data_IF_557420534688
#
_entry.id   IF_557420534688
#
_cell.length_a   1.000
_cell.length_b   1.000
_cell.length_c   1.000
_cell.angle_alpha   90.00
_cell.angle_beta   90.00
_cell.angle_gamma   90.00
#
_symmetry.space_group_name_H-M   'P 1'
#
loop_
_entity.id
_entity.type
_entity.pdbx_description
1 polymer ?
#
# COMPACT_ATOMS: atom_id res chain seq x y z
N UNK A 1 22.69 -5.99 -11.36
CA UNK A 1 21.85 -4.41 -11.23
C UNK A 1 20.30 -5.35 -11.35
N UNK A 2 19.14 -4.20 -10.64
CA UNK A 2 18.21 -4.65 -10.89
C UNK A 2 17.56 -4.22 -12.23
N UNK A 3 16.59 -4.12 -13.15
CA UNK A 3 16.00 -4.20 -14.33
C UNK A 3 15.47 -3.22 -14.07
N UNK A 4 15.32 -1.87 -14.30
CA UNK A 4 14.76 -0.58 -14.13
C UNK A 4 13.14 -1.06 -14.37
N UNK A 5 12.83 -1.22 -15.41
CA UNK A 5 11.46 -1.69 -15.19
C UNK A 5 10.64 -2.60 -14.37
N UNK A 6 11.36 -3.59 -14.25
CA UNK A 6 10.56 -4.39 -13.11
C UNK A 6 10.70 -3.84 -11.70
N UNK A 7 11.64 -3.01 -11.64
CA UNK A 7 11.37 -2.11 -10.11
C UNK A 7 10.44 -1.27 -10.50
N UNK A 8 9.99 -0.56 -11.28
CA UNK A 8 8.93 0.50 -11.42
C UNK A 8 7.73 -0.38 -11.18
N UNK A 9 7.36 -1.59 -12.13
CA UNK A 9 6.45 -2.54 -11.95
C UNK A 9 5.95 -2.75 -10.35
N UNK A 10 6.92 -2.87 -9.83
CA UNK A 10 6.84 -3.87 -8.41
C UNK A 10 6.82 -2.25 -7.62
N UNK A 11 6.92 -1.35 -7.47
CA UNK A 11 6.73 0.13 -7.02
C UNK A 11 5.41 0.52 -7.29
N UNK A 12 4.99 0.14 -8.41
CA UNK A 12 3.55 0.38 -8.35
C UNK A 12 2.67 -0.50 -8.07
N UNK A 13 3.04 -1.51 -7.76
CA UNK A 13 2.10 -2.29 -7.28
C UNK A 13 2.12 -2.52 -5.32
N UNK A 14 3.15 -1.99 -4.99
CA UNK A 14 3.38 -1.72 -3.66
C UNK A 14 2.29 -0.44 -3.09
N UNK A 15 2.96 0.67 -3.93
CA UNK A 15 2.04 1.46 -3.98
C UNK A 15 0.41 1.47 -3.85
N UNK A 16 0.34 0.83 -5.09
CA UNK A 16 -1.74 0.30 -4.86
C UNK A 16 -1.60 -0.33 -3.67
N UNK A 17 -1.05 -1.41 -3.30
CA UNK A 17 -1.37 -2.27 -1.85
C UNK A 17 -1.18 -0.79 -0.48
N UNK A 18 0.14 -0.03 -0.25
CA UNK A 18 -0.29 0.63 0.40
C UNK A 18 -1.47 1.63 -0.09
N UNK A 19 -2.09 2.45 -0.58
CA UNK A 19 -3.29 2.46 -1.10
C UNK A 19 -4.13 2.18 -0.50
N UNK A 20 -4.44 0.91 -0.54
CA UNK A 20 -5.82 -0.03 -0.16
C UNK A 20 -5.57 -0.53 1.19
N UNK A 21 -4.40 -0.30 2.15
CA UNK A 21 -3.92 -1.02 3.24
C UNK A 21 -5.50 -0.53 4.58
N UNK A 22 -5.29 1.40 4.15
CA UNK A 22 -6.56 1.68 5.06
C UNK A 22 -7.90 0.93 5.28
N UNK A 23 -7.98 0.87 3.79
CA UNK A 23 -9.45 0.26 3.28
C UNK A 23 -9.59 -1.49 3.98
N UNK A 24 -8.39 -1.58 3.59
CA UNK A 24 -8.31 -3.74 3.78
C UNK A 24 -8.65 -3.45 5.39
N UNK A 25 -7.45 -2.76 6.13
CA UNK A 25 -7.76 -2.28 7.65
C UNK A 25 -8.99 -2.62 8.19
N UNK A 26 -9.82 -1.78 7.86
CA UNK A 26 -11.49 -1.07 7.97
C UNK A 26 -12.05 -2.42 8.00
N UNK A 27 -12.50 -2.95 7.13
CA UNK A 27 -12.78 -3.95 6.38
C UNK A 27 -12.57 -5.11 7.15
N UNK A 28 -11.21 -5.59 7.68
CA UNK A 28 -11.04 -6.84 8.73
C UNK A 28 -11.68 -6.36 9.79
N UNK A 29 -11.62 -5.32 11.01
CA UNK A 29 -11.87 -4.37 11.72
C UNK A 29 -13.40 -4.52 12.19
N UNK A 30 -13.94 -4.26 10.41
CA UNK A 30 -15.61 -3.79 10.44
C UNK A 30 -16.17 -4.98 10.00
N UNK A 31 -16.33 -6.20 10.17
CA UNK A 31 -16.85 -7.57 9.52
C UNK A 31 -18.44 -7.30 9.48
N UNK A 32 -19.34 -7.40 8.04
CA UNK A 32 -20.45 -7.35 8.14
C UNK A 32 -20.69 -6.37 7.81
N UNK A 33 -20.53 -4.91 7.66
CA UNK A 33 -20.38 -3.68 7.12
C UNK A 33 -20.25 -3.03 5.54
N UNK A 34 -19.94 -4.32 4.92
CA UNK A 34 -19.77 -4.09 3.57
C UNK A 34 -18.01 -3.62 3.44
N UNK A 35 -17.76 -3.72 2.28
CA UNK A 35 -16.30 -3.30 1.66
C UNK A 35 -16.39 -1.91 1.69
N UNK A 36 -15.29 -1.46 2.46
CA UNK A 36 -14.62 0.10 2.17
C UNK A 36 -14.18 0.33 0.80
N UNK A 37 -14.85 0.94 0.12
CA UNK A 37 -14.50 1.13 -1.45
C UNK A 37 -14.16 2.54 -1.61
N UNK A 38 -12.36 2.79 -2.17
CA UNK A 38 -11.98 3.71 -3.14
C UNK A 38 -13.08 4.74 -3.70
N UNK A 39 -13.83 5.81 -3.74
CA UNK A 39 -14.73 6.32 -4.02
C UNK A 39 -14.12 6.73 -5.16
N UNK A 40 -14.44 6.58 -6.65
CA UNK A 40 -13.72 7.39 -7.57
C UNK A 40 -12.42 6.39 -8.27
N UNK A 41 -11.93 4.87 -7.98
CA UNK A 41 -11.51 3.94 -8.39
C UNK A 41 -12.85 3.18 -9.12
N UNK A 42 -12.85 3.31 -10.47
CA UNK A 42 -13.62 1.62 -11.06
C UNK A 42 -12.70 0.57 -10.71
N UNK A 43 -13.56 -0.19 -10.07
CA UNK A 43 -13.09 -1.29 -10.06
C UNK A 43 -13.15 -2.03 -11.09
N UNK A 44 -12.43 -2.48 -12.17
CA UNK A 44 -12.65 -3.14 -13.03
C UNK A 44 -12.61 -4.88 -12.69
N UNK A 45 -14.22 -5.41 -13.03
CA UNK A 45 -14.58 -6.15 -12.60
C UNK A 45 -14.21 -6.77 -13.40
N UNK A 46 -12.75 -7.77 -13.45
CA UNK A 46 -12.51 -8.71 -14.53
C UNK A 46 -13.37 -9.59 -14.77
N UNK A 47 -14.13 -9.96 -16.11
CA UNK A 47 -15.11 -10.68 -16.07
C UNK A 47 -15.04 -12.22 -16.10
N UNK A 48 -16.16 -12.89 -15.40
CA UNK A 48 -16.64 -13.98 -15.32
C UNK A 48 -15.51 -15.41 -15.66
N UNK A 49 -15.17 -15.37 -14.21
CA UNK A 49 -13.72 -16.26 -14.44
C UNK A 49 -14.95 -17.79 -13.44
N UNK A 50 -14.02 -19.14 -14.46
CA UNK A 50 -15.25 -20.39 -14.32
C UNK A 50 -15.07 -21.07 -13.04
N UNK A 51 -14.78 -20.34 -11.76
CA UNK A 51 -14.36 -20.74 -10.66
C UNK A 51 -15.36 -20.43 -9.53
N UNK A 52 -15.86 -21.17 -8.60
CA UNK A 52 -16.90 -20.87 -7.49
C UNK A 52 -16.46 -19.29 -6.70
N UNK A 53 -17.32 -18.35 -7.32
CA UNK A 53 -17.18 -16.84 -7.06
C UNK A 53 -16.84 -16.68 -5.05
N UNK A 54 -16.99 -17.49 -4.20
CA UNK A 54 -17.00 -17.66 -3.06
C UNK A 54 -15.20 -18.39 -2.95
N UNK A 55 -15.04 -19.34 -3.21
CA UNK A 55 -13.42 -19.42 -3.33
C UNK A 55 -12.63 -18.44 -3.63
N UNK A 56 -12.52 -17.47 -4.44
CA UNK A 56 -12.00 -16.64 -5.14
C UNK A 56 -12.10 -15.69 -3.97
N UNK A 57 -13.19 -15.18 -3.80
CA UNK A 57 -13.38 -14.15 -2.86
C UNK A 57 -12.67 -14.32 -1.84
N UNK A 58 -12.85 -15.60 -0.73
CA UNK A 58 -12.14 -16.51 0.16
C UNK A 58 -10.84 -16.31 -0.24
N UNK A 59 -10.14 -16.09 -0.79
CA UNK A 59 -8.89 -16.34 -1.46
C UNK A 59 -8.16 -15.18 -1.43
N UNK A 60 -9.02 -13.79 -1.77
CA UNK A 60 -8.38 -12.61 -2.03
C UNK A 60 -8.15 -12.19 -0.80
N UNK A 61 -9.63 -12.29 0.25
CA UNK A 61 -9.78 -11.59 1.75
C UNK A 61 -8.67 -12.26 2.41
N UNK A 62 -8.11 -13.81 1.98
CA UNK A 62 -6.95 -14.43 3.16
C UNK A 62 -5.63 -13.80 2.63
N UNK A 63 -5.68 -12.59 0.95
CA UNK A 63 -4.39 -12.35 0.97
C UNK A 63 -4.46 -10.49 1.18
N UNK A 64 -5.58 -10.45 1.38
CA UNK A 64 -5.80 -8.65 2.33
C UNK A 64 -5.32 -8.85 3.47
N UNK A 65 -5.46 -10.09 4.30
CA UNK A 65 -5.38 -9.99 5.52
C UNK A 65 -3.82 -10.23 5.90
N UNK A 66 -3.65 -11.25 5.27
CA UNK A 66 -2.07 -10.92 5.18
C UNK A 66 -0.85 -9.95 4.55
N UNK A 67 -1.43 -8.82 3.67
CA UNK A 67 -0.93 -7.75 3.38
C UNK A 67 -1.18 -7.14 4.53
N UNK A 68 -2.54 -6.68 5.04
CA UNK A 68 -2.33 -5.94 6.18
C UNK A 68 -1.27 -6.46 7.18
N UNK A 69 -1.42 -7.30 7.50
CA UNK A 69 -0.30 -8.14 8.74
C UNK A 69 1.19 -7.57 8.50
N UNK A 70 1.54 -7.73 7.51
CA UNK A 70 2.94 -7.39 6.92
C UNK A 70 3.27 -5.78 6.46
N UNK A 71 2.16 -5.25 6.00
CA UNK A 71 2.47 -3.71 5.94
C UNK A 71 2.46 -3.10 7.42
N UNK A 72 1.48 -3.61 8.31
CA UNK A 72 1.28 -3.30 9.60
C UNK A 72 3.19 -3.27 10.43
N UNK A 73 3.48 -4.41 10.31
CA UNK A 73 4.74 -5.14 10.93
C UNK A 73 6.16 -4.22 10.42
N UNK A 74 5.98 -4.27 8.97
CA UNK A 74 6.98 -3.25 8.43
C UNK A 74 6.78 -1.63 8.98
N UNK A 75 5.79 -0.88 9.08
CA UNK A 75 5.34 0.72 9.50
C UNK A 75 5.88 0.15 11.21
N UNK A 76 5.50 -0.61 11.86
CA UNK A 76 5.86 -0.89 13.23
C UNK A 76 7.97 -0.49 13.10
N UNK A 77 8.74 -1.00 12.06
CA UNK A 77 9.65 -0.81 12.13
C UNK A 77 10.59 -0.13 11.41
N UNK A 78 9.82 0.99 10.57
CA UNK A 78 10.53 1.96 9.99
C UNK A 78 10.47 2.96 11.00
N UNK A 79 11.66 4.02 10.63
CA UNK A 79 12.40 4.94 11.20
C UNK A 79 11.36 6.41 10.78
N UNK A 80 11.15 7.00 12.19
CA UNK A 80 9.39 7.96 12.06
C UNK A 80 9.34 8.92 10.94
N UNK A 81 10.43 9.46 10.18
CA UNK A 81 10.31 10.08 9.05
C UNK A 81 9.84 9.34 8.06
N UNK A 82 10.39 8.15 7.44
CA UNK A 82 9.87 7.05 6.52
C UNK A 82 8.23 6.61 6.81
N UNK A 83 8.01 6.56 8.23
CA UNK A 83 6.99 6.24 8.66
C UNK A 83 5.68 7.30 8.02
N UNK A 84 6.24 8.25 8.71
CA UNK A 84 4.76 9.60 8.30
C UNK A 84 4.94 9.64 7.14
N UNK A 85 6.10 9.89 6.02
CA UNK A 85 6.22 9.75 4.84
C UNK A 85 4.83 9.04 3.95
N UNK A 86 5.26 7.80 4.39
CA UNK A 86 4.05 6.76 4.31
C UNK A 86 2.57 6.61 4.65
N UNK A 87 2.58 7.19 5.98
CA UNK A 87 0.95 7.01 6.35
C UNK A 87 0.68 8.63 5.78
N UNK A 88 1.33 9.89 5.48
CA UNK A 88 0.68 11.01 5.21
C UNK A 88 0.67 10.53 3.42
N UNK A 89 1.48 10.41 2.70
CA UNK A 89 1.38 10.13 1.18
C UNK A 89 0.22 9.25 0.57
N UNK A 90 0.29 7.75 1.46
CA UNK A 90 -0.38 6.63 0.71
C UNK A 90 -1.65 6.64 1.76
N UNK A 91 -1.74 6.79 2.64
CA UNK A 91 -3.15 6.29 3.66
C UNK A 91 -3.99 8.02 3.62
N UNK A 92 -3.53 8.81 3.71
CA UNK A 92 -4.35 10.19 3.53
C UNK A 92 -4.88 10.63 2.24
N UNK A 93 -5.36 11.16 1.88
CA UNK A 93 -5.47 11.64 0.87
C UNK A 93 -5.81 13.30 0.79
N UNK A 94 -5.80 13.92 1.71
CA UNK A 94 -5.57 15.38 1.95
C UNK A 94 -4.33 16.09 2.03
N UNK A 95 -2.92 15.48 2.28
CA UNK A 95 -2.02 16.48 2.02
C UNK A 95 -0.90 16.63 0.83
N UNK A 96 -0.76 17.64 0.70
CA UNK A 96 0.56 17.96 -0.74
C UNK A 96 1.89 17.35 0.17
N UNK A 97 2.33 17.60 -0.86
CA UNK A 97 4.44 17.29 -0.82
C UNK A 97 4.62 18.65 -0.05
N UNK A 98 4.40 19.83 -0.46
CA UNK A 98 4.61 20.93 0.12
C UNK A 98 4.04 21.16 1.59
N UNK A 99 3.07 20.85 1.95
CA UNK A 99 2.99 20.52 3.28
C UNK A 99 3.79 19.67 4.10
N UNK A 100 4.06 18.35 3.48
CA UNK A 100 4.73 17.31 4.24
C UNK A 100 6.21 17.75 4.39
N UNK A 101 7.00 18.11 3.08
CA UNK A 101 8.29 18.80 3.24
C UNK A 101 8.15 20.20 4.13
N UNK A 102 7.59 20.97 4.87
CA UNK A 102 7.25 21.80 5.45
C UNK A 102 7.28 21.17 6.59
N UNK A 103 6.29 20.33 7.25
CA UNK A 103 6.11 19.41 8.67
C UNK A 103 7.52 18.84 8.89
N UNK A 104 7.96 18.18 7.87
CA UNK A 104 8.79 17.42 8.30
C UNK A 104 10.23 18.20 8.01
N UNK A 105 10.19 19.59 7.55
CA UNK A 105 11.53 20.11 7.56
C UNK A 105 12.89 19.47 6.65
N UNK A 106 12.14 18.54 5.65
CA UNK A 106 13.09 18.16 4.75
C UNK A 106 12.71 18.64 3.45
N UNK A 107 14.13 18.61 2.26
CA UNK A 107 14.32 19.13 0.95
C UNK A 107 13.38 18.15 0.33
N UNK A 108 13.05 18.11 -0.65
CA UNK A 108 12.77 17.29 -2.17
C UNK A 108 13.17 16.14 -2.10
N UNK A 109 14.29 15.93 -2.25
CA UNK A 109 15.70 14.75 -2.38
C UNK A 109 15.57 13.86 -1.32
N UNK A 110 15.82 14.45 0.17
CA UNK A 110 15.61 13.45 1.25
C UNK A 110 14.11 13.02 1.01
N UNK A 111 12.96 14.07 0.65
CA UNK A 111 11.88 13.05 0.92
C UNK A 111 11.63 11.76 0.26
N UNK A 112 12.07 11.51 -1.38
CA UNK A 112 11.97 11.01 -2.34
C UNK A 112 13.19 9.46 -2.02
N UNK A 113 14.46 9.98 -0.98
CA UNK A 113 15.26 9.02 -0.58
C UNK A 113 14.71 8.25 0.76
N UNK A 114 14.25 8.51 1.44
CA UNK A 114 13.26 8.28 2.68
C UNK A 114 12.44 7.44 2.14
N UNK A 115 11.36 8.08 1.23
CA UNK A 115 9.89 7.28 0.64
C UNK A 115 10.81 6.14 -0.54
N UNK A 116 11.44 6.20 -1.57
CA UNK A 116 11.68 5.34 -1.94
C UNK A 116 12.43 4.12 -1.57
N UNK A 117 13.36 4.40 -0.26
CA UNK A 117 14.05 3.43 0.89
C UNK A 117 12.87 2.58 1.52
N UNK A 118 11.86 2.79 2.18
CA UNK A 118 10.76 2.90 2.63
C UNK A 118 9.73 1.55 1.81
N UNK A 119 9.67 2.12 0.95
CA UNK A 119 8.53 1.39 -0.61
C UNK A 119 9.77 0.08 -0.88
N UNK A 120 10.63 0.04 -0.63
CA UNK A 120 11.80 -1.40 -0.96
C UNK A 120 11.81 -2.25 0.18
N UNK A 121 11.71 -1.81 1.02
CA UNK A 121 11.61 -2.23 2.72
C UNK A 121 10.19 -3.54 2.41
N UNK A 122 8.96 -2.48 1.81
CA UNK A 122 7.60 -2.94 1.50
C UNK A 122 7.60 -3.89 0.43
N UNK A 123 8.00 -4.06 -0.35
CA UNK A 123 8.43 -4.92 -1.89
C UNK A 123 9.23 -5.82 -1.34
N UNK A 124 10.21 -5.79 -0.57
CA UNK A 124 10.76 -7.13 -0.11
C UNK A 124 10.03 -8.09 0.94
N UNK A 125 9.16 -7.51 2.10
CA UNK A 125 8.59 -7.55 2.58
C UNK A 125 7.40 -8.77 2.21
N UNK A 126 6.68 -8.11 1.21
CA UNK A 126 5.86 -8.85 0.16
C UNK A 126 5.98 -9.84 -0.39
N UNK A 127 7.20 -9.65 -0.93
CA UNK A 127 7.92 -10.74 -1.77
C UNK A 127 7.75 -10.45 -3.24
N UNK A 128 7.42 -8.99 -3.54
CA UNK A 128 7.99 -8.38 -4.66
C UNK A 128 9.02 -8.46 -5.62
N UNK A 129 10.35 -8.14 -4.42
CA UNK A 129 11.53 -8.01 -4.50
C UNK A 129 12.09 -9.32 -3.86
N UNK A 130 13.04 -10.07 -4.21
CA UNK A 130 13.72 -11.22 -4.10
C UNK A 130 15.26 -10.82 -4.17
#
# INVERSE_FOLDING_TARGET
>A
MMNKKIYERYKKSVENDLRNYPYWLLAIETPGLGAPNRWGQQVNQSGYFKTSTVEEDMIKDMERRWKVDIITKVLKHLDPTSKTIIEEWYFRDNNSREELLKELNIDKNKFYYYRNRALKKFMVAIGYLK
#
